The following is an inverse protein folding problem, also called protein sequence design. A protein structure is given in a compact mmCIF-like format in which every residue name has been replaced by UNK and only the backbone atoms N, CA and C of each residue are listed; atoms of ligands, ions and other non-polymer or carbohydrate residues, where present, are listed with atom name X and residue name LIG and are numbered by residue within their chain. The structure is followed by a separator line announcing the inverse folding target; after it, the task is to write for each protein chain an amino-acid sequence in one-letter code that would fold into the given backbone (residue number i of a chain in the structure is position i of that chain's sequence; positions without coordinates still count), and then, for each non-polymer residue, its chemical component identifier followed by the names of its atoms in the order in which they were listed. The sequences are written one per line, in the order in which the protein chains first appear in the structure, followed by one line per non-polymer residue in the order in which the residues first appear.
data_IF_880021646809
#
_entry.id   IF_880021646809
#
_cell.length_a   1.000
_cell.length_b   1.000
_cell.length_c   1.000
_cell.angle_alpha   90.00
_cell.angle_beta   90.00
_cell.angle_gamma   90.00
#
_symmetry.space_group_name_H-M   'P 1'
#
loop_
_entity.id
_entity.type
_entity.pdbx_description
1 polymer ?
#
# COMPACT_ATOMS: atom_id res chain seq x y z
N UNK A 1 -4.01 -9.12 4.03
CA UNK A 1 -3.74 -8.43 5.09
C UNK A 1 -5.45 -7.80 5.78
N UNK A 2 -6.35 -7.50 5.08
CA UNK A 2 -7.75 -7.65 6.19
C UNK A 2 -7.64 -9.03 6.81
N UNK A 3 -7.37 -10.03 6.17
CA UNK A 3 -7.71 -11.25 6.89
C UNK A 3 -6.12 -11.73 7.69
N UNK A 4 -5.48 -10.96 7.98
CA UNK A 4 -4.56 -11.18 8.74
C UNK A 4 -4.59 -9.47 10.43
N UNK A 5 -4.96 -8.57 9.48
CA UNK A 5 -5.91 -7.54 10.79
C UNK A 5 -6.40 -8.64 11.56
N UNK A 6 -7.92 -8.74 11.12
CA UNK A 6 -8.69 -9.71 11.67
C UNK A 6 -8.27 -10.86 12.81
N UNK A 7 -7.06 -11.40 12.17
CA UNK A 7 -6.86 -12.46 13.17
C UNK A 7 -5.54 -12.28 14.44
N UNK A 8 -5.32 -11.09 13.69
CA UNK A 8 -4.45 -10.40 15.19
C UNK A 8 -5.36 -9.64 15.96
N UNK A 9 -6.17 -8.47 15.54
CA UNK A 9 -7.40 -8.14 16.42
C UNK A 9 -7.95 -8.84 17.33
N UNK A 10 -8.73 -10.25 16.79
CA UNK A 10 -9.49 -11.55 17.55
C UNK A 10 -8.20 -12.11 18.72
N UNK A 11 -6.92 -12.19 18.01
CA UNK A 11 -5.95 -12.72 18.73
C UNK A 11 -5.55 -11.40 20.44
N UNK A 12 -5.32 -10.60 19.72
CA UNK A 12 -5.27 -9.07 20.43
C UNK A 12 -6.83 -9.32 21.71
N UNK A 13 -7.66 -8.81 21.56
CA UNK A 13 -8.88 -9.02 22.21
C UNK A 13 -8.53 -10.10 23.48
N UNK A 14 -8.25 -11.15 22.96
CA UNK A 14 -8.44 -12.09 23.98
C UNK A 14 -7.33 -12.11 25.21
N UNK A 15 -6.06 -11.46 24.59
CA UNK A 15 -4.69 -11.25 25.34
C UNK A 15 -4.90 -9.93 26.43
N UNK A 16 -5.86 -8.72 25.96
CA UNK A 16 -5.73 -7.60 26.17
C UNK A 16 -6.90 -6.85 26.58
N UNK A 17 -8.34 -8.04 27.43
CA UNK A 17 -9.66 -7.40 27.27
C UNK A 17 -10.02 -6.38 28.01
N UNK A 18 -9.25 -5.43 29.18
CA UNK A 18 -9.34 -4.55 29.28
C UNK A 18 -8.57 -2.78 28.79
N UNK A 19 -8.05 -3.47 27.52
CA UNK A 19 -7.22 -2.49 26.36
C UNK A 19 -8.20 -2.00 25.57
N UNK A 20 -8.59 -0.51 25.48
CA UNK A 20 -9.26 -0.42 24.35
C UNK A 20 -8.59 0.13 23.34
N UNK A 21 -9.17 -0.14 22.18
CA UNK A 21 -8.55 -0.09 20.74
C UNK A 21 -8.70 0.86 19.94
N UNK A 22 -8.57 1.68 19.65
CA UNK A 22 -8.74 2.76 18.53
C UNK A 22 -8.23 2.52 17.39
N UNK A 23 -8.90 2.58 15.94
CA UNK A 23 -8.21 2.22 15.02
C UNK A 23 -8.40 3.26 13.93
N UNK A 24 -7.18 4.05 13.24
CA UNK A 24 -7.59 4.84 12.43
C UNK A 24 -6.79 4.03 11.13
N UNK A 25 -7.53 4.41 10.00
CA UNK A 25 -6.90 4.12 8.22
C UNK A 25 -6.63 5.31 7.94
N UNK A 26 -5.60 5.14 7.35
CA UNK A 26 -4.90 6.43 6.42
C UNK A 26 -4.31 5.97 5.66
N UNK A 27 -3.54 7.11 4.39
CA UNK A 27 -2.62 6.48 3.34
C UNK A 27 -1.18 7.32 3.14
N UNK A 28 -0.16 6.52 2.95
CA UNK A 28 1.02 6.90 2.50
C UNK A 28 1.71 7.76 3.97
N UNK A 29 1.64 8.92 4.06
CA UNK A 29 2.28 9.82 4.97
C UNK A 29 1.33 10.00 6.24
N UNK A 30 0.28 9.56 6.16
CA UNK A 30 -0.87 10.50 7.18
C UNK A 30 -0.29 9.37 8.34
N UNK A 31 -0.12 7.87 8.38
CA UNK A 31 0.16 6.84 9.43
C UNK A 31 1.45 7.45 10.26
N UNK A 32 2.93 7.75 9.41
CA UNK A 32 4.07 7.94 10.21
C UNK A 32 3.29 9.81 10.89
N UNK A 33 3.13 10.15 10.25
CA UNK A 33 2.18 11.30 10.98
C UNK A 33 1.85 11.53 12.49
N UNK A 34 0.51 10.46 12.39
CA UNK A 34 -0.02 10.31 13.35
C UNK A 34 0.93 9.60 14.36
N UNK A 35 1.61 8.76 14.05
CA UNK A 35 2.52 8.38 15.17
C UNK A 35 3.47 9.73 15.76
N UNK A 36 3.99 10.16 14.76
CA UNK A 36 5.33 10.94 15.13
C UNK A 36 4.49 12.47 16.37
N UNK A 37 3.26 12.83 15.87
CA UNK A 37 2.59 13.33 16.37
C UNK A 37 1.86 13.26 17.79
N UNK A 38 2.02 11.76 18.31
CA UNK A 38 1.71 11.28 19.09
C UNK A 38 -0.01 10.69 19.15
N UNK A 39 -0.44 11.18 18.12
CA UNK A 39 -2.24 10.76 17.81
C UNK A 39 -2.40 8.99 17.79
N UNK A 40 -1.34 8.62 17.39
CA UNK A 40 -1.34 6.74 17.45
C UNK A 40 -0.01 6.15 18.18
N UNK A 41 -0.22 5.54 19.20
CA UNK A 41 0.77 4.60 19.92
C UNK A 41 1.46 3.67 18.65
N UNK A 42 0.51 3.40 17.71
CA UNK A 42 1.62 2.31 16.87
C UNK A 42 0.76 2.61 15.00
N UNK A 43 1.92 2.83 14.55
CA UNK A 43 1.45 2.84 13.12
C UNK A 43 1.81 1.56 12.23
N UNK A 44 0.71 1.38 10.93
CA UNK A 44 1.34 -0.04 10.76
C UNK A 44 1.32 0.17 9.24
N UNK A 45 2.21 0.14 8.05
CA UNK A 45 2.11 0.65 6.80
C UNK A 45 3.27 0.56 5.67
N UNK A 46 3.69 0.83 4.59
CA UNK A 46 5.20 1.40 3.90
C UNK A 46 5.18 2.73 4.29
N UNK A 47 6.05 3.13 3.80
CA UNK A 47 6.97 4.39 4.29
C UNK A 47 7.33 5.00 3.00
N UNK A 48 6.98 6.34 3.14
CA UNK A 48 7.67 7.10 1.46
C UNK A 48 8.20 8.31 2.29
N UNK A 49 9.51 8.45 1.74
CA UNK A 49 10.93 9.45 2.64
C UNK A 49 10.92 8.89 4.08
N UNK A 50 11.81 9.82 4.38
CA UNK A 50 12.42 9.87 6.58
C UNK A 50 11.28 9.98 7.09
N UNK A 51 11.35 9.37 8.22
CA UNK A 51 10.45 10.00 9.14
C UNK A 51 11.03 9.57 10.86
N UNK A 52 10.86 10.44 11.95
CA UNK A 52 11.34 10.45 12.78
C UNK A 52 10.59 9.50 14.03
N UNK A 53 10.61 7.87 13.92
CA UNK A 53 10.10 7.27 14.49
C UNK A 53 11.08 5.48 14.34
N UNK A 54 10.92 4.99 15.59
CA UNK A 54 11.53 3.52 15.41
C UNK A 54 10.47 3.25 14.76
N UNK A 55 11.30 2.13 13.39
CA UNK A 55 10.69 1.34 12.13
C UNK A 55 10.86 -0.36 12.45
N UNK A 56 10.21 -0.96 12.30
CA UNK A 56 9.98 -2.35 12.85
C UNK A 56 9.88 -3.09 11.52
N UNK A 57 10.70 -3.48 10.90
CA UNK A 57 10.24 -4.17 9.29
C UNK A 57 9.45 -5.51 9.93
N UNK A 58 8.00 -5.87 9.40
CA UNK A 58 6.76 -6.67 10.12
C UNK A 58 6.56 -7.66 8.44
N UNK A 59 7.15 -7.12 7.32
CA UNK A 59 6.98 -7.69 5.73
C UNK A 59 7.43 -7.07 4.58
N UNK A 60 6.21 -7.50 3.72
CA UNK A 60 6.33 -6.59 2.41
C UNK A 60 5.08 -6.84 1.93
N UNK A 61 4.76 -5.43 0.99
CA UNK A 61 3.23 -5.54 0.47
C UNK A 61 4.22 -5.33 -1.19
N UNK A 62 3.57 -6.27 -1.98
CA UNK A 62 3.52 -6.06 -3.23
C UNK A 62 2.23 -4.96 -3.76
N UNK A 63 2.52 -4.22 -4.81
CA UNK A 63 1.66 -3.30 -5.45
C UNK A 63 1.60 -3.79 -6.86
N UNK A 64 0.60 -3.79 -7.91
CA UNK A 64 0.66 -4.50 -8.85
C UNK A 64 -0.20 -3.67 -9.99
N UNK A 65 -0.26 -3.49 -11.26
CA UNK A 65 -1.11 -2.49 -11.75
C UNK A 65 -2.17 -3.25 -12.33
N UNK A 66 -3.24 -2.97 -12.09
CA UNK A 66 -4.70 -3.77 -12.33
C UNK A 66 -5.62 -2.65 -13.38
N UNK A 67 -6.87 -3.69 -13.72
CA UNK A 67 -7.62 -3.07 -14.13
C UNK A 67 -9.16 -3.93 -14.50
N UNK A 68 -10.15 -3.46 -14.95
CA UNK A 68 -11.29 -4.65 -15.19
C UNK A 68 -10.78 -5.34 -16.87
N UNK A 69 -10.88 -6.22 -16.86
CA UNK A 69 -11.21 -6.87 -18.07
C UNK A 69 -11.54 -6.48 -19.34
N UNK A 70 -12.29 -5.60 -19.17
CA UNK A 70 -12.98 -4.79 -20.35
C UNK A 70 -12.08 -3.38 -20.66
N UNK A 71 -11.27 -3.00 -19.58
CA UNK A 71 -10.63 -2.28 -20.07
C UNK A 71 -9.46 -2.35 -20.87
N UNK A 72 -9.20 -1.46 -21.79
CA UNK A 72 -8.41 -1.31 -22.88
C UNK A 72 -7.21 -1.62 -22.78
N UNK A 73 -6.54 -1.64 -21.46
CA UNK A 73 -5.10 -1.50 -21.37
C UNK A 73 -4.98 -3.35 -21.05
N UNK A 74 -6.28 -4.20 -20.87
CA UNK A 74 -6.42 -5.57 -20.43
C UNK A 74 -6.42 -5.94 -22.12
N UNK A 75 -6.40 -5.59 -23.00
CA UNK A 75 -7.13 -6.20 -24.11
C UNK A 75 -5.31 -6.17 -25.15
N UNK A 76 -5.03 -5.48 -24.86
CA UNK A 76 -3.63 -4.63 -25.82
C UNK A 76 -2.56 -5.85 -25.57
N UNK A 77 -1.87 -6.39 -26.70
CA UNK A 77 -0.52 -7.19 -26.64
C UNK A 77 0.46 -6.87 -25.58
N UNK A 78 1.15 -7.81 -24.91
CA UNK A 78 1.35 -7.73 -23.81
C UNK A 78 3.01 -8.08 -24.08
N UNK A 79 3.94 -6.96 -23.19
CA UNK A 79 3.55 -5.63 -22.76
C UNK A 79 3.40 -4.73 -22.85
N UNK A 80 2.60 -3.94 -22.44
CA UNK A 80 1.85 -2.71 -22.81
C UNK A 80 3.01 -1.81 -23.29
N UNK A 81 2.80 -0.79 -23.97
CA UNK A 81 4.25 -0.03 -23.85
C UNK A 81 3.46 1.57 -23.45
N UNK A 82 4.70 2.09 -23.21
CA UNK A 82 4.22 3.42 -22.10
C UNK A 82 3.34 4.21 -22.69
N UNK A 83 3.42 4.76 -24.38
CA UNK A 83 2.34 5.38 -24.88
C UNK A 83 1.02 5.17 -25.12
N UNK A 84 0.90 4.11 -24.97
CA UNK A 84 -0.69 3.36 -24.55
C UNK A 84 -1.20 3.45 -23.69
N UNK A 85 -0.27 3.27 -22.57
CA UNK A 85 -0.39 3.42 -20.73
C UNK A 85 -1.08 4.86 -20.39
N UNK A 86 -0.29 5.88 -20.97
CA UNK A 86 -0.08 7.46 -20.89
C UNK A 86 -1.76 8.02 -21.50
N UNK A 87 -2.61 7.40 -22.27
CA UNK A 87 -3.90 7.67 -22.97
C UNK A 87 -5.09 7.41 -21.85
N UNK A 88 -4.77 6.37 -21.35
CA UNK A 88 -5.78 6.19 -20.16
C UNK A 88 -5.85 6.77 -18.82
N UNK A 89 -7.31 6.57 -18.51
CA UNK A 89 -7.18 7.10 -16.96
C UNK A 89 -6.06 6.45 -15.88
N UNK A 90 -5.46 7.28 -14.99
CA UNK A 90 -4.92 6.28 -14.13
C UNK A 90 -5.58 6.85 -12.97
N UNK A 91 -6.10 6.12 -11.98
CA UNK A 91 -6.40 5.89 -10.81
C UNK A 91 -5.38 6.07 -9.70
N UNK A 92 -5.02 7.28 -8.94
CA UNK A 92 -4.37 7.59 -8.02
C UNK A 92 -4.75 7.43 -6.55
N UNK A 93 -4.04 7.03 -5.60
CA UNK A 93 -3.92 7.41 -4.10
C UNK A 93 -3.12 8.71 -4.03
N UNK A 94 -3.76 9.77 -3.63
CA UNK A 94 -3.08 10.91 -3.15
C UNK A 94 -2.18 10.75 -1.81
N UNK A 95 -1.52 11.71 -1.32
CA UNK A 95 -1.48 11.11 -0.35
C UNK A 95 -2.24 12.55 0.66
N UNK A 96 -2.34 12.80 1.72
CA UNK A 96 -3.00 14.08 2.36
C UNK A 96 -2.06 14.38 3.42
N UNK A 97 -0.93 13.83 3.37
CA UNK A 97 0.32 14.38 4.27
C UNK A 97 0.88 15.30 3.60
N UNK A 98 1.83 16.28 4.27
CA UNK A 98 2.64 16.97 3.46
C UNK A 98 3.95 16.40 3.26
N UNK A 99 4.25 15.15 3.88
CA UNK A 99 5.40 14.71 3.32
C UNK A 99 5.73 14.28 2.17
N UNK A 100 5.06 14.04 1.37
CA UNK A 100 4.87 13.81 -0.44
C UNK A 100 4.74 14.90 -1.04
N UNK A 101 4.68 16.33 -0.96
CA UNK A 101 4.01 17.57 -1.38
C UNK A 101 4.44 17.56 -2.69
N UNK A 102 3.95 17.49 -3.56
CA UNK A 102 4.59 17.79 -5.30
C UNK A 102 5.36 16.65 -5.74
N UNK A 103 5.05 15.64 -5.40
CA UNK A 103 5.93 13.86 -5.76
C UNK A 103 5.29 13.41 -5.92
N UNK A 104 5.23 12.47 -7.18
CA UNK A 104 4.04 11.41 -7.54
C UNK A 104 4.69 10.36 -7.77
N UNK A 105 4.24 8.82 -7.12
CA UNK A 105 5.06 8.08 -7.08
C UNK A 105 4.27 6.67 -8.34
N UNK A 106 4.64 6.70 -9.21
CA UNK A 106 3.90 5.47 -10.09
C UNK A 106 2.61 5.38 -10.97
N UNK A 107 3.07 7.19 -11.19
CA UNK A 107 2.25 8.00 -12.23
C UNK A 107 2.91 7.94 -13.27
N UNK A 108 2.16 7.87 -14.91
CA UNK A 108 2.45 7.75 -15.92
C UNK A 108 1.63 8.30 -17.02
N UNK A 109 0.06 8.29 -16.69
CA UNK A 109 -0.93 8.80 -17.15
C UNK A 109 -1.03 9.93 -18.03
N UNK A 110 -1.34 10.63 -18.69
CA UNK A 110 -1.56 11.94 -18.91
C UNK A 110 -3.08 12.46 -18.27
N UNK A 111 -3.74 11.96 -17.93
CA UNK A 111 -5.02 12.21 -17.48
C UNK A 111 -5.28 10.81 -15.92
N UNK A 112 -5.10 11.70 -15.10
CA UNK A 112 -5.19 11.22 -13.95
C UNK A 112 -6.62 11.62 -12.84
N UNK A 113 -7.03 10.51 -12.60
CA UNK A 113 -8.58 10.97 -11.24
C UNK A 113 -7.37 10.96 -10.00
N UNK A 114 -7.32 11.32 -9.15
CA UNK A 114 -6.71 11.45 -7.49
C UNK A 114 -7.94 11.52 -6.32
N UNK A 115 -7.38 9.89 -5.72
CA UNK A 115 -8.30 9.86 -4.62
C UNK A 115 -7.95 9.77 -3.24
N UNK A 116 -8.65 9.51 -2.33
CA UNK A 116 -7.83 9.76 -1.16
C UNK A 116 -7.50 8.53 -0.23
N UNK A 117 -8.80 7.56 -0.73
CA UNK A 117 -8.54 6.19 -0.02
C UNK A 117 -8.60 5.10 -1.58
N UNK A 118 -8.27 4.02 -1.05
CA UNK A 118 -7.44 2.46 -1.80
C UNK A 118 -8.53 1.30 -2.03
N UNK A 119 -9.80 2.15 -1.43
CA UNK A 119 -11.62 1.54 -1.85
C UNK A 119 -12.30 1.86 -2.41
N UNK A 120 -12.30 3.53 -2.61
CA UNK A 120 -13.05 4.04 -3.83
C UNK A 120 -11.78 4.29 -4.73
N UNK A 121 -10.87 3.76 -5.07
CA UNK A 121 -9.77 3.20 -6.40
C UNK A 121 -10.30 2.09 -6.88
N UNK A 122 -10.38 1.03 -5.92
CA UNK A 122 -10.49 -0.78 -6.01
C UNK A 122 -12.09 -0.53 -6.55
N UNK A 123 -13.14 0.20 -5.92
CA UNK A 123 -14.31 -0.16 -6.72
C UNK A 123 -14.49 0.94 -8.10
N UNK A 124 -13.83 2.09 -8.27
CA UNK A 124 -14.19 2.33 -9.67
C UNK A 124 -12.68 1.43 -10.50
N UNK A 125 -11.85 0.75 -10.43
CA UNK A 125 -11.24 0.10 -11.04
C UNK A 125 -12.34 -1.32 -11.64
N UNK A 126 -12.95 -1.45 -10.77
CA UNK A 126 -13.92 -2.77 -11.12
C UNK A 126 -15.15 -2.30 -12.35
N UNK A 127 -15.72 -1.17 -11.84
CA UNK A 127 -16.40 -0.67 -13.08
C UNK A 127 -15.89 -0.32 -14.42
N UNK A 128 -14.42 -0.27 -14.33
CA UNK A 128 -13.72 -0.11 -15.44
C UNK A 128 -13.65 1.35 -16.34
N UNK A 129 -13.71 1.68 -15.02
CA UNK A 129 -13.29 3.61 -15.09
C UNK A 129 -12.04 4.11 -14.99
N UNK A 130 -11.06 2.86 -15.21
CA UNK A 130 -9.01 3.14 -15.13
C UNK A 130 -8.59 2.35 -14.80
N UNK A 131 -7.49 2.64 -14.66
CA UNK A 131 -6.22 1.31 -14.45
C UNK A 131 -5.16 1.70 -13.09
N UNK A 132 -4.78 1.45 -12.01
CA UNK A 132 -3.61 1.67 -11.30
C UNK A 132 -3.18 0.91 -10.68
N UNK A 133 -2.14 1.03 -9.66
CA UNK A 133 -1.62 0.19 -8.48
C UNK A 133 -2.38 -0.21 -7.54
N UNK A 134 -2.47 -1.22 -6.99
CA UNK A 134 -3.47 -1.91 -5.83
C UNK A 134 -2.41 -3.02 -5.58
N UNK A 135 -1.96 -2.82 -3.83
CA UNK A 135 -1.74 -4.08 -3.53
C UNK A 135 -2.47 -5.63 -3.70
N UNK A 136 -1.69 -6.34 -3.86
CA UNK A 136 -1.79 -7.88 -4.17
C UNK A 136 -2.89 -8.26 -3.71
N UNK A 137 -2.67 -8.15 -2.73
CA UNK A 137 -3.51 -9.10 -1.80
C UNK A 137 -5.26 -8.33 -1.58
N UNK A 138 -5.42 -7.19 -2.07
CA UNK A 138 -6.19 -6.54 -1.83
C UNK A 138 -7.10 -6.90 -3.15
N UNK A 139 -7.03 -7.27 -4.47
CA UNK A 139 -7.28 -7.70 -5.63
C UNK A 139 -7.90 -9.00 -5.72
N UNK A 140 -6.76 -10.22 -5.32
CA UNK A 140 -6.76 -11.50 -4.96
C UNK A 140 -7.65 -12.07 -5.30
N UNK A 141 -8.87 -11.78 -4.77
CA UNK A 141 -10.21 -12.40 -5.03
C UNK A 141 -11.02 -11.96 -6.10
N UNK A 142 -10.50 -10.73 -6.46
CA UNK A 142 -11.53 -9.98 -7.61
C UNK A 142 -10.49 -10.70 -8.93
N UNK A 143 -8.71 -10.49 -9.00
CA UNK A 143 -8.19 -11.26 -10.03
C UNK A 143 -8.61 -13.33 -10.17
N UNK A 144 -9.37 -13.29 -9.44
CA UNK A 144 -9.39 -15.15 -9.11
C UNK A 144 -11.14 -15.63 -9.72
N UNK A 145 -11.39 -14.25 -9.51
CA UNK A 145 -13.06 -14.08 -9.95
C UNK A 145 -13.21 -13.56 -11.58
N UNK A 146 -12.04 -12.81 -12.11
CA UNK A 146 -12.03 -12.23 -13.57
C UNK A 146 -13.22 -11.16 -13.20
N UNK A 147 -12.89 -10.36 -12.04
CA UNK A 147 -13.23 -8.78 -11.82
C UNK A 147 -12.18 -7.70 -12.30
N UNK A 148 -11.20 -8.67 -11.66
CA UNK A 148 -10.24 -7.60 -12.34
C UNK A 148 -9.26 -8.31 -13.08
N UNK A 149 -7.80 -8.24 -13.57
CA UNK A 149 -6.72 -8.49 -13.71
C UNK A 149 -5.92 -7.69 -13.93
N UNK A 150 -4.41 -8.24 -13.32
CA UNK A 150 -3.32 -7.85 -13.69
C UNK A 150 -2.92 -7.54 -14.92
N UNK A 151 -2.13 -6.23 -14.83
CA UNK A 151 -1.40 -5.53 -16.28
C UNK A 151 -0.52 -5.76 -16.38
N UNK A 152 0.20 -6.57 -17.67
CA UNK A 152 1.64 -6.58 -17.89
C UNK A 152 2.02 -5.05 -18.38
N UNK A 153 2.86 -3.81 -17.91
CA UNK A 153 2.79 -2.09 -18.45
C UNK A 153 4.38 -2.43 -18.41
N UNK A 154 5.37 -1.80 -19.72
CA UNK A 154 6.36 -1.58 -19.66
C UNK A 154 6.84 -0.76 -18.60
N UNK A 155 6.49 0.20 -18.56
CA UNK A 155 6.38 1.33 -17.44
C UNK A 155 6.70 0.46 -16.22
N UNK A 156 5.48 0.03 -15.57
CA UNK A 156 5.24 -0.26 -14.35
C UNK A 156 5.13 -1.74 -14.07
N UNK A 157 6.56 -1.97 -13.48
CA UNK A 157 6.23 -3.34 -13.00
C UNK A 157 5.36 -3.75 -11.57
N UNK A 158 5.57 -4.79 -10.92
CA UNK A 158 5.08 -5.17 -9.74
C UNK A 158 6.47 -4.43 -8.71
N UNK A 159 5.65 -3.60 -7.88
CA UNK A 159 6.55 -3.12 -6.82
C UNK A 159 6.63 -3.63 -5.20
N UNK A 160 7.81 -4.38 -5.11
CA UNK A 160 7.46 -4.82 -3.72
C UNK A 160 8.08 -3.69 -2.79
N UNK A 161 7.53 -3.35 -1.89
CA UNK A 161 7.54 -2.40 -1.00
C UNK A 161 7.81 -3.07 0.68
N UNK A 162 8.62 -2.77 1.24
CA UNK A 162 8.51 -2.60 3.01
C UNK A 162 7.46 -2.87 3.42
N UNK A 163 7.15 -3.11 4.52
CA UNK A 163 5.57 -2.98 5.16
C UNK A 163 6.53 -2.64 6.60
N UNK A 164 5.92 -1.38 7.49
CA UNK A 164 6.45 -1.75 8.95
C UNK A 164 5.69 -1.49 9.89
N UNK A 165 5.64 -1.60 10.93
CA UNK A 165 5.25 -1.27 12.51
C UNK A 165 6.19 -0.37 12.54
N UNK A 166 5.09 0.67 13.22
CA UNK A 166 6.10 2.53 14.04
C UNK A 166 5.72 2.45 14.85
N UNK A 167 5.96 3.35 16.15
CA UNK A 167 6.07 3.75 17.18
C UNK A 167 7.31 5.05 17.81
N UNK A 168 7.03 6.16 18.61
CA UNK A 168 7.48 7.04 18.71
C UNK A 168 9.04 6.43 19.14
N UNK A 169 10.18 7.26 18.11
CA UNK A 169 11.56 7.10 18.56
C UNK A 169 11.84 7.58 20.43
N UNK A 170 11.12 8.40 20.91
CA UNK A 170 11.37 8.73 21.82
C UNK A 170 11.06 8.19 23.41
N UNK A 171 10.54 6.70 22.93
CA UNK A 171 10.01 6.38 24.37
C UNK A 171 9.70 4.64 23.69
N UNK A 172 9.79 3.48 23.83
CA UNK A 172 9.43 1.83 24.29
C UNK A 172 8.61 1.64 24.07
N UNK A 173 7.48 1.06 23.09
CA UNK A 173 6.15 0.30 22.77
C UNK A 173 5.83 -0.01 24.39
N UNK A 174 4.39 0.28 24.60
CA UNK A 174 3.78 -0.15 25.66
C UNK A 174 3.73 -1.40 25.25
N UNK A 175 3.74 -2.73 26.57
CA UNK A 175 3.29 -3.95 26.69
C UNK A 175 2.25 -4.72 24.98
N UNK A 176 1.05 -4.14 25.50
CA UNK A 176 0.29 -4.48 24.03
C UNK A 176 0.62 -4.16 22.72
N UNK A 177 0.66 -2.68 22.41
CA UNK A 177 1.96 -2.72 21.33
C UNK A 177 3.67 -3.29 20.81
N UNK A 178 3.72 -3.92 21.37
CA UNK A 178 5.13 -4.37 21.80
C UNK A 178 4.42 -5.74 21.27
N UNK A 179 3.40 -6.56 21.98
CA UNK A 179 2.64 -7.44 21.44
C UNK A 179 1.89 -7.34 20.23
N UNK A 180 1.62 -6.11 19.59
CA UNK A 180 0.71 -6.29 18.47
C UNK A 180 2.26 -6.25 17.23
N UNK A 181 2.74 -5.72 17.31
CA UNK A 181 4.14 -5.56 16.39
C UNK A 181 4.86 -7.19 16.33
N UNK A 182 5.23 -7.83 17.40
CA UNK A 182 5.44 -9.56 17.02
C UNK A 182 4.51 -10.00 16.33
N UNK A 183 3.13 -9.87 17.12
CA UNK A 183 1.82 -10.82 15.88
C UNK A 183 2.18 -10.50 14.58
N UNK A 184 2.21 -9.46 14.12
CA UNK A 184 2.20 -8.77 12.72
C UNK A 184 3.55 -9.37 12.34
N UNK A 185 4.78 -9.04 12.89
CA UNK A 185 5.89 -9.80 12.42
C UNK A 185 5.84 -10.83 11.98
N UNK A 186 5.19 -11.95 13.04
CA UNK A 186 4.99 -13.37 12.99
C UNK A 186 3.82 -13.76 11.75
N UNK A 187 2.84 -12.97 11.79
CA UNK A 187 1.83 -13.47 10.72
C UNK A 187 2.39 -12.90 9.26
N UNK A 188 3.04 -11.90 8.81
CA UNK A 188 3.43 -11.25 7.74
C UNK A 188 4.99 -11.65 7.54
N UNK A 189 5.55 -12.31 7.96
CA UNK A 189 6.80 -12.59 8.11
C UNK A 189 6.73 -14.30 7.46
N UNK A 190 5.90 -15.02 7.67
CA UNK A 190 5.79 -16.21 6.80
C UNK A 190 5.34 -16.28 5.35
N UNK A 191 5.02 -15.05 4.67
CA UNK A 191 4.81 -14.60 3.21
C UNK A 191 6.43 -14.28 2.62
N UNK A 192 7.31 -14.15 3.67
CA UNK A 192 8.44 -13.74 3.21
C UNK A 192 9.36 -14.91 2.43
N UNK A 193 9.43 -15.87 2.84
CA UNK A 193 10.06 -16.86 2.70
C UNK A 193 10.30 -17.45 0.86
N UNK A 194 9.83 -16.37 -0.06
CA UNK A 194 10.37 -16.33 -1.45
C UNK A 194 11.24 -15.19 -1.76
N UNK A 195 12.40 -15.58 -1.60
CA UNK A 195 13.40 -15.11 -2.88
C UNK A 195 14.14 -13.72 -2.41
N UNK A 196 15.36 -13.55 -2.31
CA UNK A 196 16.06 -12.31 -2.08
C UNK A 196 16.37 -11.23 -3.57
N UNK A 197 16.17 -10.44 -3.03
CA UNK A 197 17.09 -9.23 -3.80
C UNK A 197 16.65 -8.60 -5.10
N UNK A 198 15.67 -7.59 -5.04
CA UNK A 198 16.41 -6.20 -5.49
C UNK A 198 15.51 -5.45 -4.90
N UNK A 199 16.50 -4.21 -4.70
CA UNK A 199 16.14 -2.58 -3.64
C UNK A 199 16.09 -2.27 -5.58
N UNK A 200 14.52 -1.85 -6.02
CA UNK A 200 14.56 -0.93 -7.36
C UNK A 200 14.96 0.61 -6.68
N UNK A 201 16.05 0.82 -6.63
CA UNK A 201 16.14 2.44 -6.93
C UNK A 201 14.83 3.44 -7.09
N UNK A 202 14.79 3.76 -5.91
CA UNK A 202 14.05 5.20 -6.19
C UNK A 202 14.08 6.03 -7.58
N UNK A 203 13.97 5.72 -8.42
CA UNK A 203 13.77 6.50 -9.92
C UNK A 203 13.00 7.75 -9.54
N UNK A 204 12.88 8.70 -8.80
CA UNK A 204 11.59 9.55 -8.83
C UNK A 204 11.83 10.10 -10.14
N UNK A 205 10.96 10.19 -10.98
CA UNK A 205 10.73 10.88 -12.03
C UNK A 205 10.39 12.39 -11.80
N UNK A 206 11.33 13.17 -11.95
CA UNK A 206 11.01 14.90 -11.48
C UNK A 206 10.44 14.81 -12.66
N UNK A 207 9.04 15.18 -12.89
CA UNK A 207 7.76 16.17 -13.79
C UNK A 207 9.14 17.54 -14.54
N UNK A 208 9.35 17.55 -15.81
CA UNK A 208 9.83 18.32 -15.65
C UNK A 208 8.65 19.66 -16.08
N UNK A 209 9.32 21.17 -16.33
CA UNK A 209 8.33 22.50 -16.42
C UNK A 209 7.34 22.39 -18.15
#
# INVERSE_FOLDING_TARGET
PSTVLVRVLKAFEAQFPTVMLRLHAGTLGLIPDHVVNGHADLGIGGLLGEVDAHLVRIGFMSMVPAAAPSHPLALLPKPVPLEEVREHIQLVVSDQSERTKGRDYGVYAYRTWRLTDMRTKHALMREGLGWGGLPRWLIADDVANGRLVELDLEPYREVRSPLYAMHRADRSPKPAAAWLIDQFKRQLGCFNEFEPNQAPGATAHQSAP
#
